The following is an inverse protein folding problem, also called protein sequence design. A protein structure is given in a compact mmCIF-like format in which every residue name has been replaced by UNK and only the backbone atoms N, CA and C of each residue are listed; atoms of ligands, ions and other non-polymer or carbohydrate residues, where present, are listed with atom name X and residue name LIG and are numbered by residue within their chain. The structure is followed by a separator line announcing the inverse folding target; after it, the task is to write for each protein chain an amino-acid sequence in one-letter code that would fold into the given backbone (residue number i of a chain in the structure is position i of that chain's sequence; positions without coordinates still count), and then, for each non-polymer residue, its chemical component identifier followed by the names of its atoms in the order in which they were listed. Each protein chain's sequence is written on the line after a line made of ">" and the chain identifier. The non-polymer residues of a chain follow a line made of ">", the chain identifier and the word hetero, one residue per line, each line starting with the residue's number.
data_IF_445899474775
#
_entry.id   IF_445899474775
#
_cell.length_a   1.000
_cell.length_b   1.000
_cell.length_c   1.000
_cell.angle_alpha   90.00
_cell.angle_beta   90.00
_cell.angle_gamma   90.00
#
_symmetry.space_group_name_H-M   'P 1'
#
loop_
_entity.id
_entity.type
_entity.pdbx_description
1 polymer ?
#
# COMPACT_ATOMS: atom_id res chain seq x y z
N UNK A 1 -19.79 -47.23 -6.71
CA UNK A 1 -19.80 -46.09 -7.65
C UNK A 1 -20.80 -45.30 -6.93
N UNK A 2 -21.77 -45.59 -7.11
CA UNK A 2 -23.61 -45.02 -6.50
C UNK A 2 -23.34 -43.93 -5.19
N UNK A 3 -23.05 -45.01 -4.11
CA UNK A 3 -22.74 -44.80 -2.66
C UNK A 3 -21.53 -43.87 -2.19
N UNK A 4 -20.26 -43.64 -3.43
CA UNK A 4 -19.27 -43.30 -3.49
C UNK A 4 -19.52 -41.48 -4.05
N UNK A 5 -20.42 -40.95 -4.74
CA UNK A 5 -20.95 -40.18 -5.41
C UNK A 5 -21.64 -39.32 -4.33
N UNK A 6 -22.51 -39.92 -3.91
CA UNK A 6 -23.23 -39.71 -2.95
C UNK A 6 -22.59 -39.36 -1.53
N UNK A 7 -21.81 -39.97 -1.23
CA UNK A 7 -20.55 -39.48 0.23
C UNK A 7 -19.97 -38.12 -0.22
N UNK A 8 -19.56 -38.25 -1.52
CA UNK A 8 -18.70 -37.12 -1.81
C UNK A 8 -19.64 -36.13 -2.14
N UNK A 9 -20.75 -36.04 -2.58
CA UNK A 9 -21.44 -34.59 -2.43
C UNK A 9 -21.91 -34.07 -1.42
N UNK A 10 -22.53 -34.80 -0.03
CA UNK A 10 -22.83 -34.99 1.31
C UNK A 10 -21.45 -34.28 1.91
N UNK A 11 -20.11 -34.48 1.66
CA UNK A 11 -19.01 -34.35 1.84
C UNK A 11 -18.96 -32.62 1.38
N UNK A 12 -19.06 -32.03 0.29
CA UNK A 12 -18.80 -31.12 -0.73
C UNK A 12 -20.35 -29.96 0.03
N UNK A 13 -21.31 -30.48 0.47
CA UNK A 13 -22.24 -29.65 0.86
C UNK A 13 -21.87 -29.09 2.18
N UNK A 14 -21.09 -30.34 3.14
CA UNK A 14 -20.74 -30.12 4.62
C UNK A 14 -19.88 -29.07 4.37
N UNK A 15 -18.82 -29.43 3.98
CA UNK A 15 -17.41 -28.34 3.23
C UNK A 15 -17.99 -27.02 3.00
N UNK A 16 -19.18 -27.01 1.95
CA UNK A 16 -19.59 -25.67 1.44
C UNK A 16 -20.46 -24.82 2.69
N UNK A 17 -21.16 -25.77 3.04
CA UNK A 17 -22.22 -25.27 4.90
C UNK A 17 -21.01 -24.42 5.95
N UNK A 18 -19.62 -25.24 6.03
CA UNK A 18 -18.80 -24.87 6.99
C UNK A 18 -17.63 -23.67 6.06
N UNK A 19 -17.61 -23.53 5.40
CA UNK A 19 -17.13 -22.52 4.70
C UNK A 19 -18.54 -21.02 4.66
N UNK A 20 -19.04 -20.79 4.82
CA UNK A 20 -20.16 -20.07 4.72
C UNK A 20 -20.21 -19.45 5.63
N UNK A 21 -20.39 -20.66 7.05
CA UNK A 21 -20.61 -20.17 8.28
C UNK A 21 -19.17 -19.96 8.95
N UNK A 22 -18.09 -20.22 8.06
CA UNK A 22 -16.58 -19.20 8.41
C UNK A 22 -16.34 -17.99 7.98
N UNK A 23 -16.91 -17.43 6.82
CA UNK A 23 -17.13 -16.70 6.24
C UNK A 23 -17.80 -15.48 6.80
N UNK A 24 -19.23 -15.70 7.70
CA UNK A 24 -20.25 -15.20 8.33
C UNK A 24 -19.28 -15.11 9.39
N UNK A 25 -18.92 -15.47 10.24
CA UNK A 25 -18.13 -15.21 11.26
C UNK A 25 -16.81 -14.43 11.40
N UNK A 26 -16.42 -14.14 10.04
CA UNK A 26 -15.31 -13.79 9.88
C UNK A 26 -15.51 -12.47 9.48
N UNK A 27 -16.75 -12.46 8.63
CA UNK A 27 -17.56 -11.07 8.12
C UNK A 27 -17.99 -10.19 9.74
N UNK A 28 -18.44 -10.93 10.36
CA UNK A 28 -18.97 -10.13 11.53
C UNK A 28 -17.98 -9.94 12.48
N UNK A 29 -16.86 -10.87 13.01
CA UNK A 29 -15.80 -9.91 13.30
C UNK A 29 -15.35 -8.55 13.00
N UNK A 30 -14.73 -8.46 11.48
CA UNK A 30 -14.82 -7.91 10.56
C UNK A 30 -15.05 -6.41 11.01
N UNK A 31 -16.59 -6.36 11.16
CA UNK A 31 -17.38 -5.31 11.61
C UNK A 31 -17.36 -4.87 13.20
N UNK A 32 -17.31 -6.11 13.78
CA UNK A 32 -17.22 -5.56 15.57
C UNK A 32 -15.77 -4.63 15.55
N UNK A 33 -14.53 -5.09 14.92
CA UNK A 33 -13.31 -4.36 14.82
C UNK A 33 -13.37 -3.06 14.15
N UNK A 34 -14.20 -2.97 12.77
CA UNK A 34 -14.47 -1.57 12.48
C UNK A 34 -15.18 -0.52 13.81
N UNK A 35 -15.90 -1.17 14.58
CA UNK A 35 -16.80 -0.11 15.55
C UNK A 35 -16.25 -0.33 16.69
N UNK A 36 -15.23 -0.72 16.50
CA UNK A 36 -14.33 -0.30 17.67
C UNK A 36 -13.17 0.67 17.24
N UNK A 37 -13.01 0.70 16.07
CA UNK A 37 -12.04 1.92 15.61
C UNK A 37 -12.15 3.19 16.14
N UNK A 38 -13.02 3.83 15.88
CA UNK A 38 -13.26 5.32 16.72
C UNK A 38 -12.85 5.46 17.70
N UNK A 39 -12.94 4.00 18.94
CA UNK A 39 -12.84 4.28 20.27
C UNK A 39 -11.11 4.31 20.23
N UNK A 40 -10.84 3.48 19.31
CA UNK A 40 -9.17 2.65 19.63
C UNK A 40 -8.13 4.46 18.78
N UNK A 41 -8.86 4.48 17.84
CA UNK A 41 -7.67 5.37 17.12
C UNK A 41 -8.10 6.86 17.24
N UNK A 42 -8.94 7.03 18.84
CA UNK A 42 -9.33 8.67 18.33
C UNK A 42 -8.07 9.77 18.80
N UNK A 43 -8.11 10.78 17.50
CA UNK A 43 -7.20 11.55 17.82
C UNK A 43 -5.72 10.82 17.93
N UNK A 44 -5.33 9.32 17.30
CA UNK A 44 -3.99 9.01 16.96
C UNK A 44 -3.23 9.78 16.00
N UNK A 45 -3.78 10.20 14.97
CA UNK A 45 -3.57 10.67 13.30
C UNK A 45 -3.79 12.54 13.15
N UNK A 46 -4.18 12.58 14.90
CA UNK A 46 -4.79 14.39 14.93
C UNK A 46 -3.57 15.66 14.50
N UNK A 47 -4.13 16.07 13.03
CA UNK A 47 -3.85 16.46 12.22
C UNK A 47 -2.57 16.39 11.52
N UNK A 48 -2.43 14.96 11.19
CA UNK A 48 -1.24 14.84 10.40
C UNK A 48 -2.15 14.35 9.09
N UNK A 49 -1.06 14.82 7.95
CA UNK A 49 -1.46 14.75 6.37
C UNK A 49 -0.93 13.67 5.63
N UNK A 50 -1.50 12.81 5.54
CA UNK A 50 -1.45 11.21 4.90
C UNK A 50 -1.29 11.29 3.46
N UNK A 51 -0.34 10.69 2.48
CA UNK A 51 -0.23 10.22 1.22
C UNK A 51 -0.29 8.88 1.41
N UNK A 52 -1.25 8.49 0.43
CA UNK A 52 -1.67 6.69 0.39
C UNK A 52 -1.18 6.61 -0.94
N UNK A 53 0.05 5.81 -1.01
CA UNK A 53 0.67 5.24 -2.55
C UNK A 53 0.23 3.85 -2.87
N UNK A 54 -0.25 3.68 -4.16
CA UNK A 54 -1.00 2.06 -4.43
C UNK A 54 0.46 1.47 -5.33
N UNK A 55 1.14 0.99 -5.36
CA UNK A 55 1.98 0.27 -6.10
C UNK A 55 1.43 -1.51 -6.43
N UNK A 56 2.16 -1.90 -7.27
CA UNK A 56 2.14 -3.15 -8.34
C UNK A 56 0.34 -3.34 -8.69
N UNK A 57 0.13 -4.79 -8.70
CA UNK A 57 -1.51 -4.96 -9.13
C UNK A 57 -2.33 -4.16 -8.34
N UNK A 58 -2.42 -3.66 -7.16
CA UNK A 58 -3.37 -3.39 -6.23
C UNK A 58 -4.57 -2.59 -7.22
N UNK A 59 -5.83 -2.91 -7.51
CA UNK A 59 -6.68 -1.86 -8.51
C UNK A 59 -8.04 -2.30 -7.68
N UNK A 60 -8.15 -2.65 -6.49
CA UNK A 60 -9.17 -2.19 -5.39
C UNK A 60 -9.70 -0.84 -4.51
N UNK A 61 -10.22 -0.01 -5.85
CA UNK A 61 -10.37 0.87 -4.90
C UNK A 61 -11.52 1.28 -3.68
N UNK A 62 -12.40 0.21 -3.41
CA UNK A 62 -12.99 -0.20 -2.07
C UNK A 62 -11.95 -0.04 -1.06
N UNK A 63 -11.01 -1.43 -1.13
CA UNK A 63 -9.62 -1.03 0.09
C UNK A 63 -9.23 0.04 -0.06
N UNK A 64 -8.94 1.07 -1.13
CA UNK A 64 -8.47 2.22 -0.36
C UNK A 64 -9.18 3.03 -0.01
N UNK A 65 -10.87 3.20 -0.38
CA UNK A 65 -11.49 4.07 -0.04
C UNK A 65 -11.57 3.72 1.75
N UNK A 66 -11.74 2.36 1.90
CA UNK A 66 -12.17 1.95 3.41
C UNK A 66 -10.23 2.21 4.30
N UNK A 67 -9.34 2.24 3.63
CA UNK A 67 -8.02 2.96 4.06
C UNK A 67 -7.88 4.17 4.72
N UNK A 68 -8.75 4.75 3.54
CA UNK A 68 -8.26 6.24 3.74
C UNK A 68 -9.64 6.58 4.93
N UNK A 69 -10.70 6.05 4.89
CA UNK A 69 -11.49 6.39 6.15
C UNK A 69 -11.34 6.03 7.43
N UNK A 70 -10.03 5.00 7.87
CA UNK A 70 -9.80 4.29 9.31
C UNK A 70 -8.83 6.15 9.14
N UNK A 71 -8.13 6.42 7.97
CA UNK A 71 -7.08 7.47 8.70
C UNK A 71 -7.61 8.95 9.19
N UNK A 72 -9.04 8.76 8.51
CA UNK A 72 -9.74 10.30 8.78
C UNK A 72 -10.59 9.55 10.10
N UNK A 73 -10.47 8.57 10.16
CA UNK A 73 -11.55 8.01 11.69
C UNK A 73 -10.38 8.18 12.66
N UNK A 74 -8.95 8.03 12.84
CA UNK A 74 -7.91 8.47 13.43
C UNK A 74 -8.13 9.79 13.64
N UNK A 75 -8.44 10.99 12.93
CA UNK A 75 -8.15 12.65 13.22
C UNK A 75 -7.11 12.64 12.05
N UNK A 76 -6.41 11.95 11.28
CA UNK A 76 -5.52 12.25 10.17
C UNK A 76 -6.78 12.45 9.04
N UNK A 77 -5.83 13.40 7.98
CA UNK A 77 -6.01 14.04 7.02
C UNK A 77 -5.68 13.32 5.47
N UNK A 78 -6.17 12.56 5.01
CA UNK A 78 -5.56 11.85 3.36
C UNK A 78 -5.45 12.89 2.30
N UNK A 79 -4.21 13.33 2.11
CA UNK A 79 -4.09 14.36 1.04
C UNK A 79 -3.93 14.06 -0.10
N UNK A 80 -3.38 12.97 -0.67
CA UNK A 80 -3.15 12.87 -1.84
C UNK A 80 -3.12 11.16 -2.13
N UNK A 81 -3.64 10.16 -3.17
CA UNK A 81 -3.90 8.97 -3.55
C UNK A 81 -2.82 8.88 -4.69
N UNK A 82 -1.73 8.46 -4.70
CA UNK A 82 -1.21 7.72 -5.96
C UNK A 82 -1.30 6.79 -6.36
N UNK A 83 -1.19 6.32 -7.24
CA UNK A 83 -1.15 4.88 -8.08
C UNK A 83 -0.15 4.86 -9.28
N UNK A 84 0.94 4.09 -9.02
CA UNK A 84 2.34 3.52 -9.35
C UNK A 84 2.19 2.80 -9.94
N UNK A 85 2.29 2.26 -11.08
CA UNK A 85 2.41 1.00 -11.77
C UNK A 85 3.93 0.79 -12.60
N UNK A 86 4.31 -0.61 -12.42
CA UNK A 86 5.63 -0.55 -12.84
C UNK A 86 6.34 -0.48 -14.04
N UNK A 87 5.04 -0.12 -15.55
CA UNK A 87 5.22 0.74 -16.32
C UNK A 87 5.26 2.27 -16.47
N UNK A 88 4.72 2.62 -15.06
CA UNK A 88 4.73 4.33 -15.37
C UNK A 88 5.66 5.43 -15.67
N UNK A 89 7.14 4.52 -16.16
CA UNK A 89 7.88 5.12 -16.63
C UNK A 89 8.79 4.05 -17.86
N UNK A 90 8.02 4.82 -19.10
CA UNK A 90 8.69 3.44 -19.77
C UNK A 90 9.94 3.29 -20.04
N UNK A 91 10.93 2.43 -20.54
CA UNK A 91 12.24 2.12 -20.33
C UNK A 91 12.86 2.76 -21.70
N UNK A 92 12.17 2.79 -23.02
CA UNK A 92 12.68 4.11 -24.09
C UNK A 92 11.53 4.39 -24.50
N UNK A 93 11.69 5.51 -25.84
CA UNK A 93 11.15 6.35 -26.71
C UNK A 93 10.44 7.58 -26.18
N UNK A 94 9.76 8.13 -26.51
CA UNK A 94 9.06 9.56 -26.54
C UNK A 94 8.79 10.07 -25.24
N UNK A 95 7.69 9.06 -24.48
CA UNK A 95 6.96 8.77 -23.49
C UNK A 95 8.01 9.46 -22.28
N UNK A 96 9.03 8.31 -22.56
CA UNK A 96 10.06 8.25 -21.46
C UNK A 96 10.85 9.82 -21.69
N UNK A 97 11.72 10.52 -22.33
CA UNK A 97 12.05 11.83 -22.63
C UNK A 97 11.07 12.28 -22.71
N UNK A 98 9.96 12.84 -22.61
CA UNK A 98 9.58 13.62 -22.08
C UNK A 98 8.86 13.66 -20.15
N UNK A 99 9.04 12.19 -19.95
CA UNK A 99 9.02 12.64 -18.67
C UNK A 99 9.99 13.04 -17.65
N UNK A 100 11.48 12.15 -18.39
CA UNK A 100 12.34 12.55 -17.45
C UNK A 100 12.75 14.37 -17.65
N UNK A 101 12.53 14.81 -18.99
CA UNK A 101 12.44 16.42 -19.17
C UNK A 101 11.85 17.05 -18.00
N UNK A 102 10.66 16.91 -17.93
CA UNK A 102 9.36 17.21 -16.92
C UNK A 102 9.97 17.06 -15.33
N UNK A 103 10.53 16.21 -15.28
CA UNK A 103 11.26 16.25 -14.01
C UNK A 103 12.84 16.35 -13.89
N UNK A 104 13.15 16.94 -14.95
CA UNK A 104 14.35 17.85 -15.10
C UNK A 104 15.77 16.64 -15.14
N UNK A 105 15.89 15.74 -15.25
CA UNK A 105 16.36 14.85 -15.28
C UNK A 105 17.40 14.97 -16.77
N UNK A 106 18.50 14.61 -16.43
CA UNK A 106 19.54 15.21 -17.49
C UNK A 106 19.57 14.06 -18.90
N UNK A 107 19.40 14.78 -19.97
CA UNK A 107 19.80 13.87 -21.06
C UNK A 107 21.25 12.99 -21.21
N UNK A 108 20.32 11.51 -21.29
CA UNK A 108 21.89 10.45 -21.21
C UNK A 108 22.37 10.54 -20.06
N UNK A 109 21.80 10.95 -18.88
CA UNK A 109 22.05 10.48 -17.20
C UNK A 109 22.09 8.88 -17.49
N UNK A 110 23.20 8.61 -16.80
CA UNK A 110 23.62 6.84 -16.48
C UNK A 110 22.45 6.21 -15.59
N UNK A 111 21.74 6.99 -14.71
CA UNK A 111 20.80 6.48 -13.75
C UNK A 111 19.51 7.20 -13.59
N UNK A 112 19.18 7.49 -14.82
CA UNK A 112 17.84 8.43 -15.27
C UNK A 112 16.60 7.91 -14.82
N UNK A 113 16.49 6.70 -14.79
CA UNK A 113 15.15 5.66 -14.46
C UNK A 113 15.25 6.46 -12.21
N UNK A 114 16.51 6.17 -11.92
CA UNK A 114 16.60 6.38 -10.26
C UNK A 114 16.14 7.63 -9.85
N UNK A 115 16.74 8.62 -10.66
CA UNK A 115 16.45 9.73 -10.52
C UNK A 115 15.09 10.64 -10.61
N UNK A 116 14.68 9.75 -11.84
CA UNK A 116 13.38 10.25 -12.43
C UNK A 116 12.16 9.51 -10.83
N UNK A 117 12.88 8.32 -10.37
CA UNK A 117 11.92 7.67 -9.18
C UNK A 117 11.83 8.69 -8.02
N UNK A 118 13.34 9.26 -7.31
CA UNK A 118 13.55 9.70 -6.37
C UNK A 118 12.69 11.08 -6.73
N UNK A 119 12.47 11.81 -7.80
CA UNK A 119 12.04 13.15 -8.06
C UNK A 119 10.30 12.60 -7.65
N UNK A 120 9.70 11.71 -8.89
CA UNK A 120 8.70 11.26 -8.23
C UNK A 120 8.45 10.71 -6.79
N UNK A 121 9.59 10.05 -5.87
CA UNK A 121 9.06 10.41 -4.17
C UNK A 121 9.27 11.81 -4.17
N UNK A 122 9.63 12.61 -4.06
CA UNK A 122 9.37 13.95 -3.43
C UNK A 122 8.47 14.65 -3.97
N UNK A 123 8.00 14.62 -5.16
CA UNK A 123 6.83 15.20 -5.87
C UNK A 123 5.52 15.01 -4.85
N UNK A 124 5.41 13.69 -4.55
CA UNK A 124 4.55 13.03 -4.05
C UNK A 124 4.26 13.78 -2.52
N UNK A 125 5.55 13.99 -2.02
CA UNK A 125 5.38 13.88 -0.08
C UNK A 125 6.08 15.88 0.47
N UNK A 126 6.24 16.56 -0.59
CA UNK A 126 7.14 17.85 -0.64
C UNK A 126 5.50 19.29 -1.01
N UNK A 127 5.02 18.64 -1.30
CA UNK A 127 4.13 20.04 -2.26
C UNK A 127 4.66 20.98 -3.10
N UNK A 128 6.12 20.08 -3.11
CA UNK A 128 6.42 20.71 -4.50
C UNK A 128 6.51 20.29 -5.72
N UNK A 129 6.54 21.05 -6.94
CA UNK A 129 6.54 19.31 -7.84
C UNK A 129 4.90 19.83 -8.51
N UNK A 130 3.87 19.64 -7.86
CA UNK A 130 2.99 19.65 -8.33
C UNK A 130 2.42 19.56 -9.93
N UNK A 131 2.91 20.75 -10.84
CA UNK A 131 2.76 21.02 -11.77
C UNK A 131 3.23 19.87 -12.51
N UNK A 132 4.52 19.71 -12.64
CA UNK A 132 5.31 18.31 -13.21
C UNK A 132 5.15 17.23 -12.61
N UNK A 133 4.23 16.79 -11.62
CA UNK A 133 3.65 15.57 -11.77
C UNK A 133 2.07 15.34 -11.75
N UNK A 134 1.41 16.55 -12.52
CA UNK A 134 0.11 16.51 -12.96
C UNK A 134 0.48 16.54 -14.13
N UNK A 135 1.87 17.22 -15.28
CA UNK A 135 2.29 16.66 -16.49
C UNK A 135 2.34 15.60 -16.93
N UNK A 136 3.36 14.86 -15.75
CA UNK A 136 3.66 13.61 -15.85
C UNK A 136 2.70 12.38 -15.59
N UNK A 137 1.92 12.78 -14.91
CA UNK A 137 0.37 12.07 -15.06
C UNK A 137 -0.38 12.23 -16.23
N UNK A 138 -0.51 13.27 -16.80
CA UNK A 138 -1.02 12.74 -18.42
C UNK A 138 -0.46 12.65 -19.35
N UNK A 139 0.82 12.21 -19.50
CA UNK A 139 1.73 11.34 -19.97
C UNK A 139 2.11 9.71 -20.06
N UNK A 140 2.34 9.39 -18.78
CA UNK A 140 2.48 8.40 -17.91
C UNK A 140 0.88 7.52 -18.20
N UNK A 141 1.20 6.40 -18.90
CA UNK A 141 -0.29 5.53 -18.79
C UNK A 141 -0.35 4.47 -17.32
N UNK A 142 0.49 4.82 -16.20
CA UNK A 142 0.90 3.93 -15.05
C UNK A 142 1.13 4.54 -14.14
N UNK A 143 0.95 6.42 -14.15
CA UNK A 143 0.80 6.73 -12.75
C UNK A 143 -0.61 7.48 -12.88
N UNK A 144 -1.23 7.85 -11.44
CA UNK A 144 -2.28 8.53 -11.62
C UNK A 144 -2.31 9.15 -10.07
N UNK A 145 -3.10 10.31 -10.21
CA UNK A 145 -2.90 11.12 -8.97
C UNK A 145 -4.68 10.93 -8.52
N UNK A 146 -5.12 11.58 -7.45
CA UNK A 146 -5.99 11.91 -6.67
C UNK A 146 -5.46 13.06 -5.43
N UNK A 147 -6.42 13.84 -5.60
CA UNK A 147 -6.26 15.01 -4.20
C UNK A 147 -5.06 16.07 -4.41
N UNK A 148 -4.24 16.75 -3.81
CA UNK A 148 -3.76 17.99 -3.43
C UNK A 148 -2.16 17.52 -3.06
N UNK A 149 -1.73 17.62 -4.29
CA UNK A 149 -0.32 17.86 -4.04
C UNK A 149 0.28 19.18 -3.95
N UNK A 150 -0.04 20.05 -3.36
CA UNK A 150 0.32 21.67 -3.23
C UNK A 150 0.67 22.25 -1.88
N UNK A 151 0.95 21.34 -1.04
CA UNK A 151 1.40 21.01 0.27
C UNK A 151 1.85 19.67 0.65
N UNK A 152 2.76 19.74 1.60
CA UNK A 152 3.68 18.36 2.10
C UNK A 152 2.97 18.00 2.85
N UNK A 153 3.22 16.43 3.37
CA UNK A 153 2.49 15.46 4.08
C UNK A 153 3.45 14.85 5.03
N UNK A 154 3.13 14.60 6.25
CA UNK A 154 3.50 14.14 7.47
C UNK A 154 4.19 12.89 7.34
N UNK A 155 3.45 11.83 6.34
CA UNK A 155 4.05 10.18 6.49
C UNK A 155 2.93 9.64 5.01
N UNK A 156 3.23 8.60 5.23
CA UNK A 156 3.20 7.62 3.64
C UNK A 156 2.24 6.26 3.77
N UNK A 157 1.70 6.01 3.73
CA UNK A 157 0.81 4.40 3.13
C UNK A 157 1.14 4.02 2.00
N UNK A 158 2.12 3.57 2.02
CA UNK A 158 2.31 2.37 0.90
C UNK A 158 2.05 0.85 1.08
N UNK A 159 0.19 1.13 0.36
CA UNK A 159 -0.31 -0.20 -0.21
C UNK A 159 0.44 -0.78 -1.15
N UNK A 160 0.26 -2.14 -1.89
CA UNK A 160 1.38 -2.85 -2.64
C UNK A 160 0.76 -4.54 -2.54
N UNK A 161 0.28 -4.75 -3.91
CA UNK A 161 0.02 -6.24 -4.31
C UNK A 161 0.93 -6.48 -5.17
N UNK A 162 1.08 -7.99 -5.30
CA UNK A 162 1.54 -8.60 -6.30
C UNK A 162 0.74 -9.94 -6.96
N UNK A 163 0.42 -10.16 -8.27
CA UNK A 163 -0.39 -11.34 -8.61
C UNK A 163 0.50 -12.22 -9.30
N UNK A 164 1.77 -11.81 -9.94
CA UNK A 164 3.18 -12.66 -10.34
C UNK A 164 4.15 -12.90 -9.30
N UNK A 165 4.95 -14.03 -9.63
CA UNK A 165 5.96 -14.75 -8.96
C UNK A 165 6.95 -13.94 -9.09
N UNK A 166 7.26 -13.36 -10.68
CA UNK A 166 8.20 -13.03 -11.14
C UNK A 166 8.41 -11.25 -10.34
N UNK A 167 7.46 -10.84 -9.76
CA UNK A 167 7.72 -9.43 -9.06
C UNK A 167 8.13 -9.40 -8.10
N UNK A 168 8.26 -10.26 -6.98
CA UNK A 168 9.30 -10.30 -6.16
C UNK A 168 11.23 -10.78 -6.22
N UNK A 169 10.79 -11.25 -7.64
CA UNK A 169 12.55 -11.72 -7.72
C UNK A 169 13.09 -10.16 -8.48
N UNK A 170 11.75 -9.23 -8.98
CA UNK A 170 11.97 -7.54 -9.50
C UNK A 170 12.06 -6.86 -8.28
N UNK A 171 11.39 -6.88 -6.87
CA UNK A 171 12.02 -6.32 -5.84
C UNK A 171 12.79 -6.54 -5.86
N UNK A 172 13.70 -7.94 -5.19
CA UNK A 172 14.71 -8.34 -4.87
C UNK A 172 15.93 -7.53 -5.54
N UNK A 173 15.59 -7.50 -6.91
CA UNK A 173 16.75 -6.27 -7.74
C UNK A 173 16.49 -4.92 -7.10
N UNK A 174 15.36 -5.04 -7.08
CA UNK A 174 15.70 -3.28 -6.90
C UNK A 174 15.27 -2.42 -7.91
N UNK A 175 14.08 -2.89 -9.08
CA UNK A 175 14.18 -2.76 -9.97
C UNK A 175 12.46 -1.89 -9.96
N UNK A 176 11.61 -2.28 -9.08
CA UNK A 176 10.10 -1.80 -9.27
C UNK A 176 9.92 -0.59 -8.84
N UNK A 177 9.11 0.33 -8.74
CA UNK A 177 9.35 1.50 -8.28
C UNK A 177 8.94 1.85 -6.72
N UNK A 178 8.69 1.10 -6.03
CA UNK A 178 8.16 0.84 -4.74
C UNK A 178 9.26 0.96 -3.57
N UNK A 179 10.52 -0.16 -4.49
CA UNK A 179 12.08 -0.17 -3.75
C UNK A 179 12.70 1.61 -4.06
N UNK A 180 12.47 2.07 -4.94
CA UNK A 180 12.73 3.23 -5.13
C UNK A 180 12.18 4.69 -4.71
N UNK A 181 10.87 4.50 -4.58
CA UNK A 181 10.07 5.23 -3.27
C UNK A 181 10.84 5.44 -2.05
N UNK A 182 10.78 4.11 -1.39
CA UNK A 182 10.72 3.52 0.02
C UNK A 182 12.20 4.09 0.13
N UNK A 183 12.91 3.71 -0.66
CA UNK A 183 14.93 4.30 -0.31
C UNK A 183 14.84 5.99 -0.34
N UNK A 184 13.74 6.30 -0.88
CA UNK A 184 13.67 8.08 -1.25
C UNK A 184 13.17 8.34 -0.07
N UNK A 185 11.91 8.38 0.34
CA UNK A 185 11.19 8.57 1.64
C UNK A 185 11.85 8.78 2.98
N UNK A 186 12.76 7.19 3.65
CA UNK A 186 14.18 7.16 4.03
C UNK A 186 15.60 7.96 4.07
N UNK A 187 15.50 8.02 3.56
CA UNK A 187 16.75 9.25 2.65
C UNK A 187 15.99 10.94 3.43
N UNK A 188 14.65 10.96 3.37
CA UNK A 188 13.76 11.89 3.64
C UNK A 188 13.99 11.87 5.20
N UNK A 189 13.83 10.84 5.97
CA UNK A 189 13.25 10.99 7.15
C UNK A 189 12.20 10.84 7.46
N UNK A 190 11.49 10.61 6.27
CA UNK A 190 9.50 10.24 6.32
C UNK A 190 9.12 8.95 7.12
N UNK A 191 8.15 9.28 7.61
CA UNK A 191 7.48 8.03 8.53
C UNK A 191 6.69 7.26 7.12
N UNK A 192 7.23 6.10 6.82
CA UNK A 192 6.56 4.85 5.88
C UNK A 192 6.10 4.01 6.70
N UNK A 193 4.90 3.45 6.10
CA UNK A 193 4.22 2.08 6.71
C UNK A 193 3.76 1.70 5.10
N UNK A 194 4.45 0.43 4.94
CA UNK A 194 3.72 -0.49 3.89
C UNK A 194 2.97 -1.28 4.05
N UNK A 195 1.66 -1.96 3.21
CA UNK A 195 0.58 -2.67 3.61
C UNK A 195 0.46 -3.41 2.46
N UNK A 196 -0.17 -4.45 2.85
CA UNK A 196 -0.89 -5.40 1.86
C UNK A 196 -2.12 -5.73 1.76
N UNK A 197 -3.08 -6.35 1.28
CA UNK A 197 -4.36 -7.44 1.53
C UNK A 197 -3.88 -8.67 2.18
N UNK A 198 -4.86 -9.23 3.12
CA UNK A 198 -4.73 -10.23 2.86
C UNK A 198 -4.19 -11.42 2.54
N UNK A 199 -5.25 -11.16 1.29
CA UNK A 199 -5.47 -12.35 0.04
C UNK A 199 -4.89 -12.06 -0.86
N UNK A 200 -3.16 -12.43 -0.94
CA UNK A 200 -2.36 -11.40 -2.12
C UNK A 200 -1.88 -13.10 -2.49
N UNK A 201 -1.47 -13.00 -4.11
CA UNK A 201 -0.58 -14.80 -4.78
C UNK A 201 0.61 -14.53 -3.86
N UNK A 202 1.09 -13.06 -4.19
CA UNK A 202 2.74 -13.24 -4.10
C UNK A 202 2.81 -12.27 -3.01
N UNK A 203 3.43 -12.01 -1.81
CA UNK A 203 3.39 -11.49 -0.85
C UNK A 203 4.82 -10.54 -0.74
N UNK A 204 4.82 -8.94 -0.26
CA UNK A 204 5.77 -8.08 -0.65
C UNK A 204 6.05 -7.42 0.73
N UNK A 205 5.78 -8.14 1.31
CA UNK A 205 5.55 -7.99 3.24
C UNK A 205 7.06 -8.34 3.40
N UNK A 206 7.64 -9.51 3.01
CA UNK A 206 9.31 -9.55 3.24
C UNK A 206 9.74 -8.81 2.63
N UNK A 207 10.42 -8.55 1.03
CA UNK A 207 11.35 -6.99 0.77
C UNK A 207 10.62 -5.81 1.42
N UNK A 208 9.31 -5.34 1.98
CA UNK A 208 9.57 -4.30 3.06
C UNK A 208 9.65 -4.32 3.99
N UNK A 209 9.61 -5.27 5.00
CA UNK A 209 10.38 -6.05 6.34
C UNK A 209 12.06 -5.56 6.10
N UNK A 210 12.80 -6.37 5.11
CA UNK A 210 13.90 -6.02 4.54
C UNK A 210 14.33 -4.60 4.55
N UNK A 211 13.94 -3.85 4.36
CA UNK A 211 14.07 -2.49 3.61
C UNK A 211 13.24 -1.84 5.03
N UNK A 212 13.26 -1.89 6.24
CA UNK A 212 13.44 -2.14 7.54
C UNK A 212 12.10 -0.63 7.38
N UNK A 213 10.79 -0.99 7.31
CA UNK A 213 10.04 0.22 7.75
C UNK A 213 8.63 -1.11 8.21
N UNK A 214 7.89 -0.37 9.28
CA UNK A 214 6.99 -1.09 9.44
C UNK A 214 5.85 -2.14 8.58
N UNK A 215 5.74 -3.39 8.41
CA UNK A 215 4.44 -3.82 7.68
C UNK A 215 3.21 -4.19 8.61
N UNK A 216 2.27 -4.00 6.98
CA UNK A 216 1.00 -4.59 7.97
C UNK A 216 0.45 -5.81 6.69
N UNK A 217 0.47 -7.07 6.74
CA UNK A 217 0.10 -8.09 6.09
C UNK A 217 -1.36 -8.73 5.42
N UNK A 218 -2.76 -7.26 6.10
CA UNK A 218 -3.77 -7.83 5.83
C UNK A 218 -5.02 -6.36 6.24
N UNK A 219 -4.19 -5.54 5.37
CA UNK A 219 -5.25 -4.17 5.64
C UNK A 219 -6.13 -3.58 5.15
N UNK A 220 -7.00 -5.12 4.57
CA UNK A 220 -8.66 -5.16 4.18
C UNK A 220 -9.47 -5.56 5.39
N UNK A 221 -8.93 -5.87 6.35
CA UNK A 221 -9.57 -6.38 7.41
C UNK A 221 -9.33 -5.25 8.57
N UNK A 222 -10.25 -4.82 9.71
CA UNK A 222 -10.31 -4.42 10.71
C UNK A 222 -9.33 -3.60 11.22
N UNK A 223 -8.99 -4.77 11.97
CA UNK A 223 -7.67 -5.35 12.75
C UNK A 223 -6.38 -4.52 11.87
N UNK A 224 -6.43 -4.91 10.46
CA UNK A 224 -4.93 -4.36 10.23
C UNK A 224 -5.02 -2.85 9.50
N UNK A 225 -6.15 -2.28 9.67
CA UNK A 225 -6.35 -0.92 9.37
C UNK A 225 -6.32 -0.24 10.97
N UNK A 226 -6.71 -0.70 11.62
CA UNK A 226 -5.95 -0.34 13.20
C UNK A 226 -4.57 -0.31 13.15
N UNK A 227 -3.81 -1.53 12.61
CA UNK A 227 -2.29 -1.51 12.62
C UNK A 227 -1.72 -0.56 12.00
N UNK A 228 -2.06 -0.15 11.04
CA UNK A 228 -1.77 0.75 9.42
C UNK A 228 -1.59 2.34 10.63
N UNK A 229 -2.87 2.23 10.74
CA UNK A 229 -2.96 3.87 11.68
C UNK A 229 -2.23 4.17 12.90
N UNK A 230 -1.76 2.95 13.72
CA UNK A 230 -1.04 2.72 14.87
C UNK A 230 0.55 3.04 14.85
N UNK A 231 0.89 2.01 13.32
CA UNK A 231 2.11 1.87 12.74
C UNK A 231 2.50 3.55 12.15
N UNK A 232 1.99 3.98 11.54
CA UNK A 232 1.65 5.25 11.15
C UNK A 232 1.88 6.29 12.13
N UNK A 233 1.12 6.34 13.72
CA UNK A 233 2.05 6.95 14.82
C UNK A 233 2.96 6.81 15.42
N UNK A 234 4.43 5.47 15.06
CA UNK A 234 5.12 5.20 15.44
C UNK A 234 5.02 4.08 16.24
N UNK A 235 4.29 3.00 15.59
CA UNK A 235 4.60 1.97 15.78
C UNK A 235 5.74 1.27 14.90
N UNK A 236 6.54 0.43 15.75
CA UNK A 236 7.49 -0.17 14.80
C UNK A 236 7.37 -1.83 14.83
N UNK A 237 7.24 -2.67 13.62
CA UNK A 237 7.53 -3.82 13.35
C UNK A 237 6.32 -4.31 12.43
N UNK A 238 6.41 -5.36 12.81
CA UNK A 238 5.74 -6.21 11.56
C UNK A 238 4.46 -6.71 12.17
N UNK A 239 3.21 -6.40 11.29
CA UNK A 239 1.61 -6.32 12.04
C UNK A 239 0.85 -7.76 10.59
N UNK A 240 -0.01 -8.12 11.58
CA UNK A 240 -0.76 -8.64 10.93
C UNK A 240 -1.20 -10.17 11.72
N UNK A 241 -1.79 -11.30 10.34
CA UNK A 241 -2.07 -12.52 10.46
C UNK A 241 -0.80 -13.34 9.80
N UNK A 242 -0.48 -13.17 8.89
CA UNK A 242 1.01 -14.02 7.70
C UNK A 242 1.67 -14.43 9.15
N UNK A 243 2.45 -15.56 8.68
CA UNK A 243 3.28 -15.67 9.30
C UNK A 243 5.03 -14.99 9.56
N UNK A 244 4.87 -14.02 8.48
CA UNK A 244 5.61 -12.81 8.54
C UNK A 244 5.43 -11.99 9.51
N UNK A 245 4.24 -11.55 10.50
CA UNK A 245 3.95 -10.59 11.21
C UNK A 245 4.48 -11.15 12.68
N UNK A 246 4.96 -10.54 13.29
CA UNK A 246 5.32 -10.48 14.47
C UNK A 246 4.58 -10.50 15.73
N UNK A 247 3.03 -9.63 15.57
CA UNK A 247 2.15 -9.16 16.40
C UNK A 247 0.70 -9.26 15.54
N UNK A 248 -0.25 -9.26 15.91
CA UNK A 248 -1.75 -9.15 15.13
C UNK A 248 -1.74 -7.65 15.16
N UNK A 249 -1.33 -6.57 15.97
CA UNK A 249 -1.54 -5.71 16.01
C UNK A 249 -0.69 -4.74 16.92
N UNK A 250 -0.05 -2.96 16.66
CA UNK A 250 1.43 -2.28 17.71
C UNK A 250 0.35 -1.95 18.65
N UNK A 251 1.83 -2.51 20.27
CA UNK A 251 1.09 -2.18 21.63
C UNK A 251 0.15 -0.55 21.64
N UNK A 252 -0.91 -0.80 22.00
CA UNK A 252 -1.62 0.43 22.50
C UNK A 252 -1.19 1.03 24.13
N UNK A 253 -0.43 2.17 24.17
CA UNK A 253 -0.15 2.65 24.92
C UNK A 253 -0.86 3.96 25.15
N UNK A 254 -1.81 3.59 25.94
CA UNK A 254 -2.64 4.59 26.61
C UNK A 254 -2.11 5.71 27.85
#
# INVERSE_FOLDING_TARGET
>A
FKREVLALRHRLDQTNSRMRELEKRLENRNVAERALMPKVLDSVLAGKKVALVVCGDLKDEALVGSVSAAIVTAGGTVKSITAVRDGWLPEYGRRREQILARFQVAQGAPNATAEAVRTLAVAIVSGEWSQALNDVARISTGLSLDGDYSTPVDMVLLLSSASDPSRLSQAEAGTLPEQGLLAAWKEMKLRVVAAEPEAVPVSMIPVFQRKGVPTVDNVDSGIGQISAVLALAGGEGDYGVKPTAEKPIPNITF
#
